data_IF_972881104353
#
_entry.id   IF_972881104353
#
_cell.length_a   1.000
_cell.length_b   1.000
_cell.length_c   1.000
_cell.angle_alpha   90.00
_cell.angle_beta   90.00
_cell.angle_gamma   90.00
#
_symmetry.space_group_name_H-M   'P 1'
#
loop_
_entity.id
_entity.type
_entity.pdbx_description
1 polymer ?
#
# COMPACT_ATOMS: atom_id res chain seq x y z
N UNK A 1 17.48 -18.45 15.42
CA UNK A 1 17.34 -17.25 15.07
C UNK A 1 17.32 -16.36 14.16
N UNK A 2 15.99 -15.98 13.92
CA UNK A 2 15.22 -15.11 12.65
C UNK A 2 15.82 -13.74 12.67
N UNK A 3 17.08 -13.70 12.58
CA UNK A 3 17.98 -12.74 12.34
C UNK A 3 17.27 -11.54 11.17
N UNK A 4 16.91 -10.33 11.67
CA UNK A 4 16.15 -9.15 10.91
C UNK A 4 15.04 -9.67 9.85
N UNK A 5 14.64 -10.41 9.99
CA UNK A 5 12.84 -9.77 9.23
C UNK A 5 11.93 -8.65 9.75
N UNK A 6 12.17 -7.66 9.26
CA UNK A 6 11.71 -6.39 9.55
C UNK A 6 10.77 -6.11 8.24
N UNK A 7 9.77 -5.04 7.89
CA UNK A 7 8.93 -4.35 6.95
C UNK A 7 9.40 -4.63 5.72
N UNK A 8 11.00 -4.23 5.80
CA UNK A 8 11.80 -3.96 4.50
C UNK A 8 13.17 -4.84 4.53
N UNK A 9 13.40 -5.56 3.51
CA UNK A 9 14.21 -6.26 3.42
C UNK A 9 15.24 -6.14 2.11
N UNK A 10 16.53 -5.83 2.62
CA UNK A 10 17.24 -5.51 1.37
C UNK A 10 17.50 -6.72 -0.15
N UNK A 11 18.35 -6.31 -1.16
CA UNK A 11 18.69 -7.97 -2.27
C UNK A 11 19.75 -8.62 -1.47
N UNK A 12 20.67 -8.13 -0.81
CA UNK A 12 21.25 -8.98 0.27
C UNK A 12 20.64 -10.48 1.10
N UNK A 13 19.69 -9.84 1.59
CA UNK A 13 18.90 -10.56 2.40
C UNK A 13 18.34 -11.73 1.40
N UNK A 14 17.39 -11.10 0.70
CA UNK A 14 16.86 -11.87 -0.28
C UNK A 14 17.53 -12.58 -1.30
N UNK A 15 18.65 -12.92 -1.74
CA UNK A 15 19.63 -13.51 -2.15
C UNK A 15 19.86 -14.39 -1.40
N UNK A 16 20.44 -14.42 -0.33
CA UNK A 16 20.76 -15.16 0.79
C UNK A 16 19.60 -16.16 1.43
N UNK A 17 18.42 -15.89 1.36
CA UNK A 17 17.20 -16.60 1.97
C UNK A 17 16.06 -17.19 0.50
N UNK A 18 16.95 -16.97 -0.50
CA UNK A 18 16.32 -17.27 -1.61
C UNK A 18 15.32 -18.77 -1.68
N UNK A 19 16.38 -19.61 -1.31
CA UNK A 19 16.05 -21.23 -1.50
C UNK A 19 15.58 -21.82 0.00
N UNK A 20 15.01 -20.78 1.06
CA UNK A 20 14.97 -21.26 2.49
C UNK A 20 13.28 -21.68 1.89
N UNK A 21 12.54 -23.11 2.68
CA UNK A 21 11.46 -23.36 2.35
C UNK A 21 10.11 -22.50 2.64
N UNK A 22 10.36 -21.64 3.53
CA UNK A 22 10.00 -20.70 4.55
C UNK A 22 9.59 -19.40 4.08
N UNK A 23 10.16 -19.45 3.17
CA UNK A 23 10.26 -17.63 2.25
C UNK A 23 9.02 -18.39 0.47
N UNK A 24 8.22 -17.10 0.84
CA UNK A 24 7.88 -17.17 -0.43
C UNK A 24 8.00 -15.33 -0.84
N UNK A 25 8.32 -15.24 -2.29
CA UNK A 25 8.32 -14.42 -3.21
C UNK A 25 7.01 -13.58 -3.72
N UNK A 26 6.43 -12.50 -3.78
CA UNK A 26 5.05 -12.37 -4.24
C UNK A 26 5.92 -11.07 -5.32
N UNK A 27 4.99 -11.43 -6.98
CA UNK A 27 5.25 -9.92 -6.97
C UNK A 27 3.74 -9.84 -7.53
N UNK A 28 3.93 -7.91 -7.07
CA UNK A 28 2.48 -6.75 -6.97
C UNK A 28 2.34 -6.06 -8.07
N UNK A 29 3.36 -6.35 -8.92
CA UNK A 29 3.24 -5.28 -9.84
C UNK A 29 1.73 -4.95 -10.30
N UNK A 30 1.77 -3.68 -10.25
CA UNK A 30 0.61 -3.45 -10.81
C UNK A 30 0.94 -2.03 -11.46
N UNK A 31 -0.37 -1.64 -12.27
CA UNK A 31 -0.38 -0.58 -13.01
C UNK A 31 -2.03 -0.64 -13.23
N UNK A 32 -1.96 1.30 -13.13
CA UNK A 32 -3.30 2.30 -13.25
C UNK A 32 -3.82 1.91 -14.78
N UNK A 33 -5.38 1.32 -14.82
CA UNK A 33 -5.75 1.19 -16.30
C UNK A 33 -5.45 2.18 -17.12
N UNK A 34 -4.80 3.32 -16.69
CA UNK A 34 -4.25 4.90 -17.86
C UNK A 34 -3.01 4.06 -18.31
N UNK A 35 -2.06 3.51 -17.92
CA UNK A 35 -0.99 3.21 -18.44
C UNK A 35 -0.80 2.33 -18.75
N UNK A 36 -0.73 2.31 -20.43
CA UNK A 36 -0.14 1.26 -21.12
C UNK A 36 0.65 0.21 -21.13
N UNK A 37 0.62 -0.28 -19.90
CA UNK A 37 1.03 -1.66 -19.65
C UNK A 37 0.66 -2.68 -18.76
N UNK A 38 1.57 -3.57 -19.38
CA UNK A 38 1.09 -4.88 -18.21
C UNK A 38 1.87 -5.94 -17.69
N UNK A 39 1.22 -6.23 -16.12
CA UNK A 39 1.90 -6.46 -15.49
C UNK A 39 2.05 -7.83 -15.81
N UNK A 40 1.64 -9.07 -16.13
CA UNK A 40 1.77 -10.33 -16.16
C UNK A 40 2.70 -10.57 -17.23
N UNK A 41 2.21 -9.57 -18.83
CA UNK A 41 3.54 -9.85 -19.69
C UNK A 41 5.25 -9.64 -18.93
N UNK A 42 5.05 -8.53 -18.15
CA UNK A 42 6.31 -7.98 -17.32
C UNK A 42 7.07 -8.96 -16.50
N UNK A 43 5.77 -9.88 -15.71
CA UNK A 43 5.99 -10.96 -14.89
C UNK A 43 6.64 -12.02 -15.91
N UNK A 44 6.23 -12.85 -16.80
CA UNK A 44 6.05 -14.00 -17.93
C UNK A 44 7.82 -13.20 -18.20
N UNK A 45 8.20 -12.19 -18.81
CA UNK A 45 9.15 -12.15 -19.70
C UNK A 45 10.81 -12.16 -18.30
N UNK A 46 10.32 -11.60 -17.02
CA UNK A 46 11.56 -11.93 -16.26
C UNK A 46 11.25 -11.13 -14.61
N UNK A 47 11.28 -12.65 -14.10
CA UNK A 47 10.80 -12.28 -12.50
C UNK A 47 11.69 -12.69 -11.43
N UNK A 48 11.80 -12.36 -10.82
CA UNK A 48 12.82 -12.71 -9.07
C UNK A 48 12.33 -14.64 -9.23
N UNK A 49 13.57 -15.08 -9.14
CA UNK A 49 13.29 -16.38 -9.09
C UNK A 49 12.19 -17.19 -7.79
N UNK A 50 11.40 -17.95 -8.36
CA UNK A 50 10.50 -18.23 -7.57
C UNK A 50 8.96 -17.31 -7.01
N UNK A 51 9.05 -16.61 -7.57
CA UNK A 51 8.11 -15.61 -7.32
C UNK A 51 6.27 -16.27 -7.96
N UNK A 52 5.85 -15.49 -7.03
CA UNK A 52 4.26 -15.65 -7.28
C UNK A 52 3.90 -14.51 -7.64
N UNK A 53 2.76 -14.13 -9.42
CA UNK A 53 2.21 -13.08 -9.36
C UNK A 53 0.91 -12.79 -8.83
N UNK A 54 0.99 -12.04 -7.91
CA UNK A 54 -0.38 -11.11 -7.44
C UNK A 54 -1.02 -10.01 -7.86
N UNK A 55 -1.97 -10.27 -8.69
CA UNK A 55 -2.98 -8.87 -8.54
C UNK A 55 -3.35 -8.03 -7.56
N UNK A 56 -3.00 -7.19 -7.41
CA UNK A 56 -3.99 -6.67 -5.95
C UNK A 56 -5.55 -6.04 -6.59
N UNK A 57 -6.02 -6.32 -7.89
CA UNK A 57 -7.15 -6.31 -8.68
C UNK A 57 -7.72 -7.29 -8.75
N UNK A 58 -7.73 -8.57 -8.14
CA UNK A 58 -8.00 -9.81 -8.44
C UNK A 58 -8.27 -10.03 -6.36
N UNK A 59 -7.46 -9.65 -5.78
CA UNK A 59 -7.38 -9.63 -4.66
C UNK A 59 -8.26 -8.62 -3.35
N UNK A 60 -9.37 -8.35 -3.80
CA UNK A 60 -10.38 -7.48 -3.70
C UNK A 60 -11.69 -7.68 -3.18
N UNK A 61 -12.33 -7.57 -2.18
CA UNK A 61 -13.68 -7.48 -1.88
C UNK A 61 -14.62 -7.53 -3.64
N UNK A 62 -15.22 -8.14 -3.47
CA UNK A 62 -15.84 -8.28 -5.02
C UNK A 62 -17.08 -7.53 -5.03
N UNK A 63 -17.57 -7.76 -3.75
CA UNK A 63 -19.24 -7.18 -3.28
C UNK A 63 -19.19 -5.68 -3.47
N UNK A 64 -18.09 -5.26 -2.63
CA UNK A 64 -17.46 -3.78 -2.35
C UNK A 64 -17.46 -3.22 -4.08
N UNK A 65 -17.84 -1.85 -4.57
CA UNK A 65 -17.99 -0.93 -6.07
C UNK A 65 -16.55 -0.31 -5.62
N UNK A 66 -16.34 -0.10 -4.97
CA UNK A 66 -14.93 0.78 -4.68
C UNK A 66 -13.82 -0.69 -5.01
N UNK A 67 -12.64 0.31 -5.87
CA UNK A 67 -11.88 -1.10 -6.77
C UNK A 67 -10.80 -1.90 -6.14
N UNK A 68 -10.41 -1.29 -4.61
CA UNK A 68 -9.66 -2.11 -3.97
C UNK A 68 -9.65 -2.55 -2.66
N UNK A 69 -11.27 -2.72 -2.43
CA UNK A 69 -11.30 -2.99 -0.50
C UNK A 69 -10.82 -4.39 -0.23
N UNK A 70 -10.07 -3.86 1.03
CA UNK A 70 -9.95 -5.32 1.17
C UNK A 70 -10.80 -6.39 1.99
N UNK A 71 -10.25 -7.40 1.02
CA UNK A 71 -11.57 -8.34 0.76
C UNK A 71 -11.85 -9.02 2.14
N UNK A 72 -12.99 -9.28 2.64
CA UNK A 72 -13.06 -10.58 3.77
C UNK A 72 -11.83 -11.60 3.63
N UNK A 73 -11.86 -11.71 5.42
CA UNK A 73 -10.57 -12.77 5.90
C UNK A 73 -10.84 -14.19 4.90
N UNK A 74 -11.21 -14.83 4.98
CA UNK A 74 -11.70 -15.82 4.38
C UNK A 74 -11.47 -16.11 3.11
N UNK A 75 -11.97 -14.97 2.70
CA UNK A 75 -11.73 -14.60 0.60
C UNK A 75 -10.36 -14.45 0.56
N UNK A 76 -9.53 -13.96 1.37
CA UNK A 76 -7.96 -13.45 1.21
C UNK A 76 -7.03 -15.02 1.81
N UNK A 77 -7.42 -15.43 2.54
CA UNK A 77 -6.97 -17.00 3.14
C UNK A 77 -7.16 -18.06 2.23
N UNK A 78 -8.20 -17.71 1.26
CA UNK A 78 -8.46 -19.02 0.30
C UNK A 78 -7.70 -18.23 -1.21
N UNK A 79 -7.48 -17.35 -1.20
CA UNK A 79 -6.60 -16.39 -2.21
C UNK A 79 -5.14 -16.75 -1.95
N UNK A 80 -4.26 -17.25 -1.11
CA UNK A 80 -3.17 -17.22 -0.53
C UNK A 80 -3.25 -18.75 -0.50
N UNK A 81 -3.82 -19.16 0.50
CA UNK A 81 -3.96 -20.62 0.09
C UNK A 81 -3.42 -21.29 -1.73
N UNK A 82 -4.65 -20.72 -2.44
CA UNK A 82 -4.07 -21.39 -3.64
C UNK A 82 -2.97 -20.89 -4.32
N UNK A 83 -2.74 -19.90 -3.70
CA UNK A 83 -1.06 -19.45 -4.27
C UNK A 83 0.28 -19.92 -3.47
N UNK A 84 0.30 -21.10 -2.74
CA UNK A 84 0.91 -21.79 -1.80
C UNK A 84 1.81 -20.87 -0.82
N UNK A 85 0.33 -20.34 -0.08
CA UNK A 85 1.26 -19.03 0.76
C UNK A 85 0.54 -19.79 2.00
N UNK A 86 1.34 -20.19 2.94
CA UNK A 86 1.13 -21.04 3.80
C UNK A 86 0.95 -19.47 5.49
N UNK A 87 0.51 -19.50 6.28
CA UNK A 87 0.59 -18.99 7.56
C UNK A 87 1.84 -18.97 8.46
N UNK A 88 3.08 -20.03 8.09
CA UNK A 88 4.02 -20.00 8.77
C UNK A 88 5.16 -19.74 7.55
N UNK A 89 5.03 -18.71 6.89
CA UNK A 89 5.83 -18.50 5.49
C UNK A 89 5.93 -16.80 6.19
N UNK A 90 7.26 -16.43 6.13
CA UNK A 90 8.21 -15.12 5.63
C UNK A 90 7.89 -15.12 4.12
N UNK A 91 6.54 -14.05 4.04
CA UNK A 91 6.90 -13.14 2.62
C UNK A 91 7.68 -11.79 2.75
N UNK A 92 8.07 -12.29 1.39
CA UNK A 92 8.53 -10.63 0.27
C UNK A 92 7.90 -10.44 -0.58
N UNK A 93 7.18 -9.42 -0.23
CA UNK A 93 6.50 -8.37 -1.51
C UNK A 93 7.50 -7.35 -2.70
N UNK A 94 7.38 -7.86 -3.57
CA UNK A 94 7.87 -6.56 -4.39
C UNK A 94 7.03 -6.30 -5.84
N UNK A 95 7.49 -5.03 -6.24
CA UNK A 95 6.61 -4.81 -7.56
C UNK A 95 7.98 -4.04 -8.51
N UNK A 96 7.34 -3.87 -9.65
CA UNK A 96 8.73 -2.98 -10.33
C UNK A 96 8.67 -1.06 -10.40
N UNK A 97 8.52 -0.97 -9.22
CA UNK A 97 9.05 0.57 -9.33
C UNK A 97 7.70 1.63 -8.88
N UNK A 98 6.58 0.90 -8.83
CA UNK A 98 5.06 1.29 -8.37
C UNK A 98 4.93 1.18 -6.88
N UNK A 99 3.64 1.31 -6.71
CA UNK A 99 3.39 1.40 -5.14
C UNK A 99 2.29 0.15 -4.56
N UNK A 100 2.25 -0.79 -5.81
CA UNK A 100 1.51 -1.88 -4.95
C UNK A 100 1.83 -3.12 -4.20
N UNK A 101 3.09 -3.01 -3.82
CA UNK A 101 3.72 -3.74 -3.22
C UNK A 101 3.74 -3.92 -1.61
N UNK A 102 3.40 -2.54 -1.31
CA UNK A 102 3.05 -1.37 0.47
C UNK A 102 1.99 -1.84 -0.32
N UNK A 103 0.69 -2.21 -0.98
CA UNK A 103 -0.77 -2.21 -0.77
C UNK A 103 -0.96 -3.82 -0.07
N UNK A 104 0.08 -5.07 -0.44
CA UNK A 104 -0.18 -6.26 -0.26
C UNK A 104 0.96 -6.38 1.06
N UNK A 105 1.47 -5.61 1.20
CA UNK A 105 2.36 -5.84 2.72
C UNK A 105 1.74 -4.85 3.51
N UNK A 106 0.67 -4.35 3.48
CA UNK A 106 -0.51 -3.88 4.45
C UNK A 106 -1.83 -4.50 4.42
N UNK A 107 -2.59 -5.60 3.43
CA UNK A 107 -2.83 -6.36 3.49
C UNK A 107 -2.99 -7.46 3.84
N UNK A 108 -1.73 -8.35 4.13
CA UNK A 108 -1.07 -8.86 4.73
C UNK A 108 -0.88 -8.88 6.32
N UNK A 109 -0.75 -7.68 7.11
CA UNK A 109 -0.91 -7.31 8.29
C UNK A 109 -2.27 -7.10 8.76
N UNK A 110 -3.14 -6.41 7.73
CA UNK A 110 -4.75 -6.14 8.49
C UNK A 110 -5.42 -7.15 8.52
N UNK A 111 -5.17 -8.27 7.69
CA UNK A 111 -5.57 -9.55 7.98
C UNK A 111 -4.73 -10.86 9.06
N UNK A 112 -3.89 -10.15 9.62
CA UNK A 112 -3.01 -10.92 11.20
C UNK A 112 -1.79 -11.38 10.33
N UNK A 113 -1.13 -11.22 9.23
CA UNK A 113 -0.07 -12.19 9.20
C UNK A 113 1.16 -10.91 9.18
N UNK A 114 1.96 -10.63 10.15
CA UNK A 114 3.20 -9.92 10.35
C UNK A 114 4.81 -9.91 9.13
N UNK A 115 4.82 -11.40 9.61
CA UNK A 115 5.79 -12.26 8.86
C UNK A 115 6.25 -11.98 7.07
N UNK A 116 5.50 -10.65 7.11
CA UNK A 116 5.83 -9.83 5.54
C UNK A 116 6.80 -8.60 5.22
N UNK A 117 7.36 -8.34 4.62
CA UNK A 117 8.12 -7.18 4.10
C UNK A 117 8.17 -7.13 2.79
N UNK A 118 8.27 -5.75 2.09
CA UNK A 118 8.63 -5.26 1.27
C UNK A 118 10.24 -5.21 0.64
N UNK A 119 10.32 -6.08 -0.28
CA UNK A 119 11.94 -5.75 -1.32
C UNK A 119 12.16 -4.27 -1.24
N UNK A 120 12.78 -3.71 -0.43
CA UNK A 120 13.48 -2.15 -0.93
C UNK A 120 14.22 -2.11 -1.82
N UNK A 121 13.53 -0.68 -2.65
CA UNK A 121 14.26 -0.50 -4.22
C UNK A 121 13.33 -1.59 -5.17
N UNK A 122 12.96 -2.54 -4.73
CA UNK A 122 11.90 -4.22 -5.53
C UNK A 122 13.17 -4.41 -6.95
N UNK A 123 11.82 -4.92 -7.90
CA UNK A 123 12.62 -5.76 -8.97
C UNK A 123 13.82 -4.35 -9.54
N UNK A 124 13.55 -3.59 -9.47
CA UNK A 124 14.72 -2.49 -9.93
C UNK A 124 16.24 -2.55 -9.42
N UNK A 125 16.28 -2.82 -7.88
CA UNK A 125 17.31 -3.25 -7.22
C UNK A 125 17.47 -4.21 -7.07
N UNK A 126 17.27 -5.53 -7.22
CA UNK A 126 17.50 -6.80 -7.65
C UNK A 126 18.03 -7.13 -8.89
N UNK A 127 17.59 -6.36 -9.93
CA UNK A 127 18.20 -6.24 -11.07
C UNK A 127 19.96 -5.78 -11.11
N UNK A 128 19.75 -4.10 -10.39
CA UNK A 128 21.23 -3.57 -10.25
C UNK A 128 22.14 -4.22 -9.74
N UNK A 129 21.66 -5.19 -8.34
CA UNK A 129 22.57 -6.04 -7.74
C UNK A 129 23.06 -7.66 -8.27
N UNK A 130 22.86 -7.42 -9.84
CA UNK A 130 22.98 -8.86 -10.42
C UNK A 130 22.22 -9.93 -9.72
N UNK A 131 20.73 -9.53 -9.69
CA UNK A 131 19.76 -10.80 -9.35
C UNK A 131 19.42 -10.95 -10.38
N UNK A 132 19.30 -12.66 -10.59
CA UNK A 132 18.71 -13.69 -11.41
C UNK A 132 17.67 -13.34 -11.61
N UNK A 133 17.00 -14.05 -12.61
CA UNK A 133 15.71 -13.84 -13.07
C UNK A 133 15.19 -15.00 -14.04
N UNK A 134 14.01 -15.05 -13.53
CA UNK A 134 13.40 -16.76 -14.36
C UNK A 134 12.20 -16.22 -14.88
N UNK A 135 11.59 -16.90 -15.85
CA UNK A 135 10.28 -16.75 -16.85
C UNK A 135 9.79 -17.96 -16.53
N UNK A 136 10.16 -18.68 -16.09
CA UNK A 136 9.29 -20.49 -15.53
C UNK A 136 8.35 -20.09 -14.59
N UNK A 137 6.96 -19.96 -14.76
CA UNK A 137 6.19 -20.43 -13.69
C UNK A 137 6.03 -21.46 -13.23
N UNK A 138 5.82 -21.57 -11.90
CA UNK A 138 5.40 -22.86 -10.92
C UNK A 138 4.29 -22.90 -10.67
N UNK A 139 3.71 -24.09 -10.74
CA UNK A 139 2.29 -24.43 -10.24
C UNK A 139 2.39 -24.60 -8.39
N UNK A 140 1.66 -23.63 -7.68
CA UNK A 140 1.71 -23.63 -6.84
C UNK A 140 1.22 -24.83 -6.11
N UNK A 141 2.06 -25.60 -4.62
CA UNK A 141 1.30 -26.59 -3.91
C UNK A 141 0.43 -25.89 -2.77
N UNK A 142 -0.64 -26.07 -3.11
CA UNK A 142 -1.76 -25.50 -1.95
C UNK A 142 -1.52 -25.43 -0.52
N UNK A 143 -2.08 -24.02 0.12
CA UNK A 143 -1.47 -24.44 1.36
C UNK A 143 -2.31 -24.10 2.34
N UNK A 144 -2.36 -23.37 3.85
CA UNK A 144 -3.49 -23.44 4.73
C UNK A 144 -3.27 -21.97 4.59
N UNK A 145 -3.56 -20.87 4.74
CA UNK A 145 -3.55 -19.53 5.23
C UNK A 145 -4.18 -19.21 6.72
N UNK A 146 -4.14 -18.56 7.06
CA UNK A 146 -5.47 -18.03 8.01
C UNK A 146 -5.33 -16.58 7.96
N UNK A 147 -6.19 -15.95 8.04
CA UNK A 147 -6.71 -14.91 8.25
C UNK A 147 -7.35 -14.52 8.90
N UNK A 148 -7.01 -13.26 9.92
CA UNK A 148 -7.73 -12.53 11.21
C UNK A 148 -7.81 -11.35 11.10
N UNK A 149 -8.67 -10.37 10.39
CA UNK A 149 -8.85 -9.32 10.39
C UNK A 149 -8.49 -8.25 11.68
N UNK A 150 -7.91 -7.33 11.43
CA UNK A 150 -7.81 -6.19 12.47
C UNK A 150 -7.92 -4.73 12.07
N UNK A 151 -9.37 -4.82 12.65
CA UNK A 151 -10.07 -3.23 12.04
C UNK A 151 -9.83 -2.12 12.79
N UNK A 152 -8.40 -2.19 13.72
CA UNK A 152 -7.71 -0.52 14.19
C UNK A 152 -6.97 -0.38 12.94
N UNK A 153 -6.18 -1.45 11.88
CA UNK A 153 -5.54 -0.79 10.33
C UNK A 153 -6.54 -0.27 9.37
N UNK A 154 -7.95 -0.48 9.75
CA UNK A 154 -8.68 0.02 8.84
C UNK A 154 -9.92 1.07 8.99
N UNK A 155 -9.93 1.91 8.16
CA UNK A 155 -11.27 3.24 8.38
C UNK A 155 -12.27 2.80 7.00
N UNK A 156 -13.46 2.83 7.93
CA UNK A 156 -14.52 3.46 7.07
C UNK A 156 -14.44 4.57 6.97
N UNK A 157 -15.54 4.93 5.77
CA UNK A 157 -16.24 6.08 5.72
C UNK A 157 -17.17 6.84 6.62
N UNK A 158 -17.83 5.62 7.04
CA UNK A 158 -18.99 6.43 8.51
C UNK A 158 -17.48 6.84 9.68
N UNK A 159 -16.73 6.34 10.25
CA UNK A 159 -15.32 6.59 10.64
C UNK A 159 -14.60 7.95 10.22
N UNK A 160 -14.31 8.01 8.74
CA UNK A 160 -13.55 9.17 8.12
C UNK A 160 -14.86 10.22 8.23
N UNK A 161 -16.19 10.07 8.40
CA UNK A 161 -17.41 11.32 8.46
C UNK A 161 -17.35 11.47 10.00
N UNK A 162 -17.27 10.51 10.58
CA UNK A 162 -17.14 10.74 12.22
C UNK A 162 -15.78 11.76 12.43
N UNK A 163 -14.76 11.28 11.80
CA UNK A 163 -13.57 12.16 11.91
C UNK A 163 -13.62 13.50 11.76
N UNK A 164 -13.89 14.08 10.81
CA UNK A 164 -14.35 15.75 10.16
C UNK A 164 -15.25 15.89 11.41
N UNK A 165 -16.30 16.16 11.98
CA UNK A 165 -17.46 16.03 12.73
C UNK A 165 -16.48 16.64 14.42
N UNK A 166 -15.13 15.52 14.52
CA UNK A 166 -14.79 15.38 15.77
C UNK A 166 -13.77 16.92 16.16
N UNK A 167 -13.96 16.65 17.31
CA UNK A 167 -13.33 18.26 17.70
C UNK A 167 -11.94 17.99 17.82
N UNK A 168 -11.43 19.25 17.62
CA UNK A 168 -10.00 19.28 17.43
C UNK A 168 -8.82 18.77 18.43
N UNK A 169 -8.82 18.37 19.28
CA UNK A 169 -8.41 17.13 20.12
C UNK A 169 -8.50 16.15 20.35
N UNK A 170 -9.57 15.37 19.70
CA UNK A 170 -9.85 14.20 19.09
C UNK A 170 -9.56 14.04 17.56
N UNK A 171 -9.38 14.91 16.65
CA UNK A 171 -9.69 14.20 15.26
C UNK A 171 -8.56 13.83 14.90
N UNK A 172 -8.18 13.06 14.13
CA UNK A 172 -7.25 12.11 13.52
C UNK A 172 -6.62 12.60 12.50
N UNK A 173 -5.21 13.14 12.17
CA UNK A 173 -4.90 13.98 11.20
C UNK A 173 -5.29 12.64 9.63
N UNK A 174 -5.80 13.48 8.42
CA UNK A 174 -5.48 12.40 7.00
C UNK A 174 -4.55 12.95 6.28
N UNK A 175 -4.14 12.28 6.51
CA UNK A 175 -3.15 12.37 4.89
C UNK A 175 -3.24 11.52 3.92
N UNK A 176 -3.12 12.70 2.58
CA UNK A 176 -3.68 11.72 1.43
C UNK A 176 -2.29 12.11 0.38
N UNK A 177 -2.29 10.67 -0.05
CA UNK A 177 -0.87 10.04 -0.56
C UNK A 177 -0.87 10.59 -1.90
N UNK A 178 -1.91 11.12 -2.70
CA UNK A 178 -2.28 11.10 -4.24
C UNK A 178 -0.69 12.42 -4.50
N UNK A 179 -1.11 12.96 -5.96
CA UNK A 179 0.36 13.84 -6.52
C UNK A 179 -0.80 15.02 -6.35
N UNK A 180 -0.17 16.20 -6.07
CA UNK A 180 -0.71 17.12 -5.29
C UNK A 180 -2.20 18.07 -6.43
N UNK A 181 -1.63 17.58 -7.94
CA UNK A 181 -2.82 18.16 -8.46
C UNK A 181 -3.84 17.91 -8.57
N UNK A 182 -4.15 16.28 -8.18
CA UNK A 182 -5.48 15.24 -8.07
C UNK A 182 -6.06 15.18 -7.05
N UNK A 183 -4.90 16.12 -5.75
CA UNK A 183 -5.41 16.01 -4.76
C UNK A 183 -6.35 17.87 -4.76
N UNK A 184 -5.72 18.90 -4.88
CA UNK A 184 -6.64 20.12 -5.62
C UNK A 184 -7.45 20.16 -6.43
N UNK A 185 -7.66 19.21 -7.09
CA UNK A 185 -8.85 19.24 -8.11
C UNK A 185 -8.46 19.67 -9.02
N UNK A 186 -7.27 20.02 -9.36
CA UNK A 186 -6.58 20.98 -10.59
C UNK A 186 -6.96 19.57 -11.70
N UNK A 187 -6.95 18.64 -11.72
CA UNK A 187 -6.83 17.03 -12.48
C UNK A 187 -7.91 16.51 -12.09
N UNK A 188 -8.64 16.43 -13.44
CA UNK A 188 -10.12 15.51 -13.49
C UNK A 188 -9.22 14.12 -12.77
N UNK A 189 -10.61 13.25 -12.06
CA UNK A 189 -9.81 12.14 -11.43
C UNK A 189 -10.00 10.92 -12.66
N UNK A 190 -9.38 9.84 -12.43
CA UNK A 190 -9.15 8.68 -13.56
C UNK A 190 -10.11 8.01 -13.46
N UNK A 191 -11.35 8.33 -12.53
CA UNK A 191 -12.58 6.97 -12.74
C UNK A 191 -13.66 7.77 -13.15
N UNK A 192 -14.19 7.43 -14.04
CA UNK A 192 -15.59 8.30 -14.44
C UNK A 192 -16.65 8.40 -13.08
N UNK A 193 -16.94 9.38 -13.00
CA UNK A 193 -17.98 9.65 -12.24
C UNK A 193 -17.58 10.45 -10.79
N UNK A 194 -16.69 10.19 -10.69
CA UNK A 194 -15.76 10.78 -9.47
C UNK A 194 -15.41 12.52 -9.49
N UNK A 195 -16.09 13.26 -8.76
CA UNK A 195 -15.87 14.80 -8.00
C UNK A 195 -14.67 14.72 -7.84
N UNK A 196 -13.83 15.74 -8.23
CA UNK A 196 -12.81 16.01 -7.87
C UNK A 196 -12.35 16.86 -6.70
N UNK A 197 -11.16 16.82 -6.02
CA UNK A 197 -10.81 17.62 -4.90
C UNK A 197 -10.34 16.66 -3.64
N UNK A 198 -10.71 16.62 -2.42
CA UNK A 198 -10.32 15.72 -1.29
C UNK A 198 -11.11 16.15 0.13
N UNK A 199 -10.77 14.80 0.86
CA UNK A 199 -11.39 15.44 2.29
C UNK A 199 -11.02 16.70 2.79
N UNK A 200 -12.46 17.20 3.67
CA UNK A 200 -12.02 18.54 3.97
C UNK A 200 -11.04 18.03 5.59
N UNK A 201 -10.08 18.38 5.76
CA UNK A 201 -8.87 19.00 6.56
C UNK A 201 -8.31 17.85 6.26
N UNK A 202 -7.76 17.32 5.21
CA UNK A 202 -6.65 16.33 4.93
C UNK A 202 -5.57 16.94 4.76
N UNK A 203 -4.52 16.52 5.20
CA UNK A 203 -3.25 17.29 4.34
C UNK A 203 -2.62 16.50 3.42
N UNK A 204 -1.87 16.83 2.03
CA UNK A 204 -1.42 16.31 1.17
C UNK A 204 0.19 16.10 1.27
N UNK A 205 0.24 14.82 1.39
CA UNK A 205 2.16 13.97 1.23
C UNK A 205 1.79 13.08 0.25
N UNK A 206 2.18 13.69 -1.17
CA UNK A 206 2.76 12.81 -2.03
C UNK A 206 3.47 11.52 -1.86
N UNK A 207 3.55 10.31 -1.64
CA UNK A 207 3.78 9.39 -1.31
C UNK A 207 5.61 9.18 -1.74
N UNK A 208 5.59 10.03 -3.07
CA UNK A 208 7.05 9.58 -3.77
C UNK A 208 8.10 9.96 -2.64
N UNK A 209 7.55 11.59 -1.69
CA UNK A 209 8.48 11.85 -0.66
C UNK A 209 9.36 11.23 -0.09
N UNK A 210 8.50 10.09 0.45
CA UNK A 210 9.00 8.62 1.26
C UNK A 210 10.06 8.00 0.66
N UNK A 211 10.05 7.73 -0.59
CA UNK A 211 11.25 7.37 -1.88
C UNK A 211 12.17 8.52 -1.95
N UNK A 212 13.47 7.47 -2.46
CA UNK A 212 14.83 8.15 -2.67
C UNK A 212 14.96 8.11 -4.39
N UNK A 213 14.46 8.53 -5.06
CA UNK A 213 13.91 9.59 -6.35
C UNK A 213 15.31 8.57 -7.18
N UNK A 214 16.47 8.08 -6.85
CA UNK A 214 17.50 7.39 -7.42
C UNK A 214 17.78 6.07 -7.38
N UNK A 215 17.39 5.61 -6.40
CA UNK A 215 17.02 4.09 -5.87
C UNK A 215 15.96 3.48 -5.92
N UNK A 216 14.93 3.94 -5.81
CA UNK A 216 13.53 3.61 -5.24
C UNK A 216 13.41 3.25 -4.09
N UNK A 217 14.16 3.31 -3.22
CA UNK A 217 14.35 2.82 -2.22
C UNK A 217 14.10 3.70 -1.15
N UNK A 218 12.70 3.24 0.34
CA UNK A 218 12.59 4.09 1.20
C UNK A 218 13.68 5.00 1.89
N UNK A 219 13.00 6.33 2.02
CA UNK A 219 14.61 7.16 2.94
C UNK A 219 14.26 6.56 4.32
N UNK A 220 15.38 7.37 4.54
CA UNK A 220 15.55 6.39 6.13
C UNK A 220 14.87 7.28 7.42
N UNK A 221 14.62 6.60 8.29
CA UNK A 221 13.27 6.98 9.20
C UNK A 221 13.31 8.26 9.59
N UNK A 222 14.40 9.19 9.86
CA UNK A 222 13.97 10.30 10.15
C UNK A 222 14.12 11.60 9.16
N UNK A 223 14.06 10.99 7.56
CA UNK A 223 13.85 11.77 6.88
C UNK A 223 12.47 11.62 6.54
N UNK A 224 12.12 10.42 6.43
CA UNK A 224 10.35 10.23 6.14
C UNK A 224 9.79 11.00 7.41
N UNK A 225 10.03 10.73 8.41
CA UNK A 225 9.55 11.86 10.16
C UNK A 225 9.63 13.30 9.62
N UNK A 226 10.74 13.86 8.93
CA UNK A 226 10.46 15.41 8.15
C UNK A 226 9.84 15.39 7.78
N UNK A 227 9.66 14.53 6.57
CA UNK A 227 8.17 14.94 5.18
C UNK A 227 6.88 14.91 5.53
N UNK A 228 6.98 14.07 6.64
CA UNK A 228 5.51 14.27 7.40
C UNK A 228 5.04 16.02 7.93
N UNK A 229 6.18 16.10 8.99
CA UNK A 229 6.34 17.62 9.90
C UNK A 229 6.34 18.86 9.07
N UNK A 230 7.28 18.64 7.81
CA UNK A 230 7.39 19.46 6.92
C UNK A 230 6.11 19.90 6.18
N UNK A 231 4.64 19.16 6.81
CA UNK A 231 3.09 19.15 5.93
C UNK A 231 2.47 19.46 7.05
N UNK A 232 3.29 20.04 8.30
CA UNK A 232 2.51 20.26 9.49
C UNK A 232 1.78 19.16 9.96
N UNK A 233 2.25 17.72 10.11
CA UNK A 233 1.73 16.24 10.38
C UNK A 233 2.62 16.32 11.42
N UNK A 234 1.93 15.96 12.89
CA UNK A 234 2.60 15.84 13.42
C UNK A 234 2.51 13.99 13.56
N UNK A 235 3.66 13.33 13.29
CA UNK A 235 3.77 11.74 13.66
C UNK A 235 2.93 11.15 14.88
N UNK A 236 3.15 12.06 16.32
CA UNK A 236 2.71 11.63 17.81
C UNK A 236 1.53 11.45 17.46
N UNK A 237 0.46 12.31 16.87
CA UNK A 237 -0.34 12.55 16.80
C UNK A 237 -1.55 11.29 16.50
N UNK A 238 -2.49 10.86 16.44
CA UNK A 238 -3.27 9.91 15.59
C UNK A 238 -3.54 10.44 13.79
N UNK A 239 -3.08 9.36 13.07
CA UNK A 239 -2.82 9.18 11.40
C UNK A 239 -4.05 8.73 11.17
N UNK A 240 -4.27 8.74 9.76
CA UNK A 240 -5.41 7.91 8.74
C UNK A 240 -4.45 8.05 7.79
N UNK A 241 -4.25 7.59 7.02
CA UNK A 241 -3.62 7.79 5.51
C UNK A 241 -4.52 7.32 4.40
N UNK A 242 -4.93 7.82 3.14
CA UNK A 242 -5.80 7.78 2.01
C UNK A 242 -5.44 8.12 0.76
N UNK A 243 -5.59 7.72 -0.25
CA UNK A 243 -5.31 8.01 -1.52
C UNK A 243 -6.24 8.24 -2.54
N UNK A 244 -6.48 7.72 -3.85
CA UNK A 244 -7.00 7.84 -4.93
C UNK A 244 -8.43 6.21 -4.65
N UNK A 245 -7.56 5.24 -3.99
CA UNK A 245 -8.19 4.09 -4.08
C UNK A 245 -7.63 2.95 -2.89
N UNK A 246 -6.91 3.58 -1.92
CA UNK A 246 -6.24 2.59 -0.99
C UNK A 246 -4.55 1.79 -1.12
N UNK A 247 -4.39 2.56 -2.39
CA UNK A 247 -3.18 1.65 -3.16
C UNK A 247 -1.75 2.55 -2.11
N UNK A 248 -1.66 3.53 -2.88
CA UNK A 248 -0.68 4.34 -2.01
C UNK A 248 -0.64 4.88 -0.76
N UNK A 249 -2.20 4.97 -0.37
CA UNK A 249 -1.99 5.24 1.26
C UNK A 249 -1.35 4.22 1.85
N UNK A 250 -1.18 2.73 1.38
CA UNK A 250 -0.17 1.43 2.57
C UNK A 250 0.97 2.18 2.17
N UNK A 251 2.15 2.93 1.05
CA UNK A 251 2.77 3.60 1.43
C UNK A 251 3.19 4.64 2.90
N UNK A 252 2.42 5.38 3.02
CA UNK A 252 2.24 6.27 4.12
C UNK A 252 2.13 5.37 5.40
N UNK A 253 1.45 4.63 5.49
CA UNK A 253 1.67 3.46 6.56
C UNK A 253 2.52 2.81 6.93
N UNK A 254 3.41 2.28 5.54
CA UNK A 254 4.49 1.51 5.63
C UNK A 254 5.85 2.81 6.23
N UNK A 255 5.66 3.88 5.76
CA UNK A 255 7.06 4.75 6.07
C UNK A 255 6.64 5.21 7.47
N UNK A 256 5.57 5.75 7.69
CA UNK A 256 5.16 5.53 9.52
C UNK A 256 5.62 4.22 10.15
N UNK A 257 5.47 2.93 9.85
CA UNK A 257 5.82 1.82 10.04
C UNK A 257 7.52 1.94 10.66
N UNK A 258 8.25 2.21 9.54
CA UNK A 258 9.52 2.53 9.61
C UNK A 258 10.13 3.78 11.04
N UNK A 259 9.20 4.34 11.16
CA UNK A 259 9.62 5.45 12.20
C UNK A 259 8.79 4.77 13.66
N UNK A 260 8.75 3.55 13.70
CA UNK A 260 8.12 3.36 14.65
C UNK A 260 6.56 3.16 14.75
N UNK A 261 5.87 3.58 14.49
CA UNK A 261 4.52 3.75 14.10
C UNK A 261 3.85 2.81 13.63
N UNK A 262 3.13 1.49 14.58
CA UNK A 262 3.07 0.73 13.91
C UNK A 262 1.39 0.61 13.96
N UNK A 263 0.57 1.40 14.06
CA UNK A 263 -0.97 1.60 14.72
C UNK A 263 -1.36 2.45 13.52
N UNK A 264 -0.97 2.94 12.45
CA UNK A 264 -1.65 3.76 11.66
C UNK A 264 -2.30 3.23 10.45
N UNK A 265 -3.80 3.41 10.92
CA UNK A 265 -4.74 2.68 9.78
C UNK A 265 -5.01 3.69 8.23
N UNK A 266 -5.43 3.02 7.31
CA UNK A 266 -6.14 3.32 5.84
C UNK A 266 -7.15 3.45 5.89
N UNK A 267 -7.75 4.44 5.51
CA UNK A 267 -9.06 4.43 4.78
C UNK A 267 -8.92 4.15 3.61
N UNK A 268 -9.90 2.73 3.50
CA UNK A 268 -9.05 1.91 2.88
C UNK A 268 -10.36 1.98 1.10
N UNK A 269 -11.60 2.38 1.66
CA UNK A 269 -11.97 2.82 0.22
C UNK A 269 -11.49 4.43 -0.82
N UNK A 270 -11.17 4.94 0.34
CA UNK A 270 -10.29 5.97 -0.09
C UNK A 270 -10.74 7.36 -0.95
N UNK A 271 -10.34 8.03 -2.12
CA UNK A 271 -11.26 8.98 -2.37
C UNK A 271 -12.38 8.71 -3.76
N UNK A 272 -12.04 7.29 -4.34
CA UNK A 272 -12.45 5.96 -4.66
C UNK A 272 -14.12 5.86 -4.10
N UNK A 273 -14.13 6.06 -3.12
CA UNK A 273 -15.15 6.11 -2.18
C UNK A 273 -16.03 7.40 -1.83
N UNK A 274 -15.26 8.12 -0.98
CA UNK A 274 -15.43 9.18 -0.91
C UNK A 274 -16.30 10.17 -1.72
N UNK A 275 -15.33 10.34 -3.14
CA UNK A 275 -15.74 11.19 -4.33
C UNK A 275 -16.89 10.60 -4.84
N UNK A 276 -17.20 9.25 -4.95
CA UNK A 276 -18.35 8.50 -5.79
C UNK A 276 -19.68 8.82 -4.70
N UNK A 277 -19.51 9.85 -3.32
CA UNK A 277 -20.49 9.91 -2.62
C UNK A 277 -20.51 11.35 -2.92
N UNK A 278 -21.94 11.89 -3.21
CA UNK A 278 -22.30 13.23 -3.49
C UNK A 278 -22.52 14.33 -2.30
N UNK A 279 -23.10 13.54 -1.11
CA UNK A 279 -23.18 14.07 0.15
C UNK A 279 -21.97 13.82 0.88
N UNK A 280 -21.02 13.53 0.64
CA UNK A 280 -19.73 13.70 1.06
C UNK A 280 -19.11 14.88 1.18
N UNK A 281 -18.85 15.43 1.72
CA UNK A 281 -18.29 17.10 1.94
C UNK A 281 -16.57 17.45 1.59
N UNK A 282 -16.50 17.92 0.43
CA UNK A 282 -15.21 18.04 -0.03
C UNK A 282 -14.47 19.41 -0.21
N UNK A 283 -13.45 19.65 -0.13
CA UNK A 283 -12.80 20.88 -0.21
C UNK A 283 -11.75 20.81 -2.03
N UNK A 284 -11.81 21.97 -2.73
CA UNK A 284 -11.05 22.15 -4.31
C UNK A 284 -9.60 23.46 -3.40
N UNK A 285 -8.18 23.18 -3.76
CA UNK A 285 -7.74 23.98 -3.59
C UNK A 285 -6.22 23.11 -2.81
N UNK A 286 -5.43 23.28 -2.56
CA UNK A 286 -4.13 23.25 -1.89
C UNK A 286 -4.15 23.16 -0.49
N UNK A 287 -3.51 22.58 0.43
CA UNK A 287 -3.34 22.13 1.55
C UNK A 287 -3.71 24.02 2.65
N UNK A 288 -4.53 24.11 3.29
CA UNK A 288 -4.36 25.73 3.87
C UNK A 288 -5.25 26.57 3.18
N UNK A 289 -5.46 26.42 1.90
CA UNK A 289 -6.37 27.58 1.07
C UNK A 289 -8.18 27.48 1.25
N UNK A 290 -8.19 27.47 2.59
CA UNK A 290 -9.71 27.51 3.00
C UNK A 290 -10.62 28.56 2.57
N UNK A 291 -11.16 28.25 1.09
CA UNK A 291 -11.69 28.76 0.69
C UNK A 291 -13.04 30.09 1.42
N UNK A 292 -12.59 31.39 1.25
CA UNK A 292 -13.81 32.62 2.05
C UNK A 292 -14.43 32.42 0.92
#
# INVERSE_FOLDING_TARGET
MTENFGPLVDTGWLKDNLAQSDVRIIDATWYAPIDDKDARAEFAAGHIPGAIYVDISDVRDPAHPAPHMLPPADLFADYMGKAGIGSDCRIVVYDNGEYAASRLWWMFRALGHDAVAMLDGGLAAWKQTGGALETDTRSATQAEFRAVARPELVRSMSEMRANIDAQSGTRAQVVDARPPARFAGELPEMRPGLESGHIPGSVNLHYIHLIDAETGRFRPPAEIERAFRDRGIDPDRPIVATCGSGVSACHLALGLYLTGRRDVPVYDGSWAEWGAHKDNPRLLGRDGETGK
#
